data_IF_526478786625
#
_entry.id   IF_526478786625
#
_cell.length_a   1.000
_cell.length_b   1.000
_cell.length_c   1.000
_cell.angle_alpha   90.00
_cell.angle_beta   90.00
_cell.angle_gamma   90.00
#
_symmetry.space_group_name_H-M   'P 1'
#
loop_
_entity.id
_entity.type
_entity.pdbx_description
1 polymer ?
#
# COMPACT_ATOMS: atom_id res chain seq x y z
N UNK A 1 -9.34 -3.77 12.27
CA UNK A 1 -8.72 -3.92 13.18
C UNK A 1 -10.13 -2.89 14.69
N UNK A 2 -9.78 -1.80 14.05
CA UNK A 2 -10.95 -1.34 14.63
C UNK A 2 -12.37 -1.06 15.29
N UNK A 3 -13.04 -2.06 14.66
CA UNK A 3 -14.34 -2.32 14.49
C UNK A 3 -14.53 -3.99 14.77
N UNK A 4 -13.36 -4.67 14.78
CA UNK A 4 -13.56 -6.25 15.03
C UNK A 4 -14.14 -6.78 16.47
N UNK A 5 -14.94 -7.36 16.73
CA UNK A 5 -15.58 -7.90 18.06
C UNK A 5 -14.32 -8.68 18.20
N UNK A 6 -14.21 -9.83 17.28
CA UNK A 6 -13.05 -10.62 17.93
C UNK A 6 -11.53 -10.73 16.98
N UNK A 7 -10.46 -10.50 16.91
CA UNK A 7 -9.32 -10.71 16.53
C UNK A 7 -8.75 -12.00 16.49
N UNK A 8 -8.12 -12.51 15.47
CA UNK A 8 -7.33 -13.40 15.60
C UNK A 8 -5.68 -13.51 15.70
N UNK A 9 -5.02 -13.27 16.05
CA UNK A 9 -2.98 -13.00 16.20
C UNK A 9 -3.06 -14.52 16.11
N UNK A 10 -2.97 -14.65 14.69
CA UNK A 10 -2.08 -16.16 14.18
C UNK A 10 -0.74 -16.23 14.23
N UNK A 11 -0.20 -17.44 14.01
CA UNK A 11 1.10 -17.56 14.02
C UNK A 11 1.88 -17.35 14.95
N UNK A 12 1.19 -17.21 16.31
CA UNK A 12 2.29 -16.88 17.76
C UNK A 12 3.43 -17.66 18.08
N UNK A 13 3.27 -19.02 16.91
CA UNK A 13 4.68 -19.89 16.95
C UNK A 13 5.67 -19.55 16.62
N UNK A 14 5.68 -18.18 15.11
CA UNK A 14 6.60 -17.64 15.42
C UNK A 14 7.76 -16.14 15.88
N UNK A 15 6.64 -16.11 16.54
CA UNK A 15 7.20 -14.89 17.57
C UNK A 15 7.90 -14.85 18.81
N UNK A 16 8.36 -14.64 19.70
CA UNK A 16 8.85 -14.69 21.29
C UNK A 16 7.50 -13.92 22.03
N UNK A 17 7.30 -14.84 23.56
CA UNK A 17 6.53 -13.86 23.77
C UNK A 17 6.49 -12.55 24.33
N UNK A 18 7.40 -11.69 24.28
CA UNK A 18 8.00 -10.20 24.38
C UNK A 18 7.13 -9.49 23.13
N UNK A 19 7.50 -10.25 22.20
CA UNK A 19 6.85 -9.99 20.34
C UNK A 19 5.00 -9.96 20.48
N UNK A 20 4.98 -11.14 21.13
CA UNK A 20 3.22 -11.25 21.20
C UNK A 20 2.99 -10.45 22.01
N UNK A 21 3.63 -9.80 23.13
CA UNK A 21 2.80 -8.59 24.12
C UNK A 21 2.97 -7.52 23.64
N UNK A 22 3.83 -7.46 22.62
CA UNK A 22 3.87 -6.18 21.99
C UNK A 22 3.02 -6.06 21.04
N UNK A 23 2.41 -7.27 20.22
CA UNK A 23 0.91 -6.97 19.53
C UNK A 23 0.01 -6.86 19.98
N UNK A 24 -0.10 -7.56 21.78
CA UNK A 24 -1.18 -7.29 22.06
C UNK A 24 -1.68 -5.94 22.40
N UNK A 25 -0.13 -5.33 22.92
CA UNK A 25 -0.84 -3.79 23.22
C UNK A 25 -0.80 -2.94 22.39
N UNK A 26 -0.66 -3.09 20.77
CA UNK A 26 -0.76 -2.29 19.77
C UNK A 26 -2.48 -2.40 19.18
N UNK A 27 -2.81 -3.82 19.33
CA UNK A 27 -4.41 -3.73 19.43
C UNK A 27 -5.48 -3.65 20.10
N UNK A 28 -4.51 -3.72 21.78
CA UNK A 28 -5.55 -3.32 22.80
C UNK A 28 -5.43 -1.39 22.27
N UNK A 29 -4.35 -0.75 21.91
CA UNK A 29 -4.53 0.52 21.77
C UNK A 29 -5.48 1.04 20.48
N UNK A 30 -5.39 0.55 19.00
CA UNK A 30 -6.63 0.62 18.15
C UNK A 30 -8.07 0.10 18.66
N UNK A 31 -8.18 -1.13 19.69
CA UNK A 31 -9.54 -1.73 20.07
C UNK A 31 -9.36 -2.60 21.17
N UNK A 32 -10.19 -1.75 22.24
CA UNK A 32 -9.38 -2.07 23.83
C UNK A 32 -10.64 -3.25 24.19
N UNK A 33 -11.92 -3.77 23.44
CA UNK A 33 -12.88 -4.01 23.37
C UNK A 33 -13.19 -5.45 22.67
N UNK A 34 -11.88 -5.59 21.95
CA UNK A 34 -11.94 -6.96 20.78
C UNK A 34 -11.67 -7.55 21.78
N UNK A 35 -12.00 -9.13 21.44
CA UNK A 35 -11.51 -10.25 22.23
C UNK A 35 -10.32 -10.71 21.09
N UNK A 36 -9.70 -11.49 21.86
CA UNK A 36 -8.02 -11.65 21.28
C UNK A 36 -8.34 -13.09 21.28
N UNK A 37 -7.99 -13.58 20.06
CA UNK A 37 -7.60 -14.84 20.51
C UNK A 37 -5.68 -15.19 19.95
N UNK A 38 -5.13 -15.90 20.26
CA UNK A 38 -3.84 -16.36 20.21
C UNK A 38 -3.80 -17.49 19.45
N UNK A 39 -3.44 -18.15 18.26
CA UNK A 39 -3.72 -18.87 17.22
C UNK A 39 -2.37 -19.44 16.71
N UNK A 40 -2.25 -20.56 16.70
CA UNK A 40 -1.34 -21.24 15.89
C UNK A 40 -2.31 -22.03 14.14
N UNK A 41 -1.91 -21.75 13.14
CA UNK A 41 -2.66 -22.23 11.95
C UNK A 41 -4.27 -22.02 11.82
N UNK A 42 -4.48 -20.69 12.91
CA UNK A 42 -5.81 -20.54 12.94
C UNK A 42 -6.94 -21.42 13.54
N UNK A 43 -5.90 -22.31 13.91
CA UNK A 43 -6.71 -23.00 15.55
C UNK A 43 -7.99 -22.41 15.98
N UNK A 44 -8.73 -21.96 16.20
CA UNK A 44 -9.73 -21.50 17.31
C UNK A 44 -11.35 -22.96 17.23
N UNK A 45 -11.66 -22.44 18.46
CA UNK A 45 -13.47 -22.96 18.02
C UNK A 45 -14.11 -22.13 17.57
N UNK A 46 -14.90 -22.83 16.43
CA UNK A 46 -15.65 -21.68 15.65
C UNK A 46 -16.80 -20.97 16.78
N UNK A 47 -17.27 -21.58 17.93
CA UNK A 47 -17.99 -21.17 18.66
C UNK A 47 -17.16 -19.43 19.03
N UNK A 48 -16.32 -19.28 19.08
CA UNK A 48 -15.51 -17.83 19.33
C UNK A 48 -15.29 -17.38 18.30
N UNK A 49 -15.82 -17.89 17.27
CA UNK A 49 -15.74 -16.63 15.79
C UNK A 49 -17.03 -16.57 15.43
N UNK A 50 -17.98 -17.70 15.30
CA UNK A 50 -19.22 -17.79 14.72
C UNK A 50 -21.01 -17.31 15.92
N UNK A 51 -21.35 -16.59 15.77
CA UNK A 51 -23.04 -16.20 16.82
C UNK A 51 -22.09 -15.79 18.33
N UNK A 52 -21.22 -15.23 18.24
CA UNK A 52 -20.19 -14.61 19.42
C UNK A 52 -21.75 -14.10 20.20
N UNK A 53 -22.82 -13.14 19.47
CA UNK A 53 -23.38 -12.40 19.97
C UNK A 53 -22.97 -10.70 20.09
N UNK A 54 -21.59 -10.75 19.87
CA UNK A 54 -20.71 -9.38 20.29
C UNK A 54 -21.20 -8.14 19.34
N UNK A 55 -21.63 -8.30 18.07
CA UNK A 55 -21.75 -7.33 17.87
C UNK A 55 -23.48 -6.57 17.64
N UNK A 56 -22.95 -4.91 18.15
CA UNK A 56 -24.14 -3.94 18.13
C UNK A 56 -23.88 -3.10 17.50
N UNK A 57 -25.34 -2.73 16.59
CA UNK A 57 -25.51 -2.19 15.55
C UNK A 57 -25.86 -0.53 15.85
N UNK A 58 -25.97 -0.15 17.14
CA UNK A 58 -26.32 1.05 17.64
C UNK A 58 -24.71 1.65 18.15
N UNK A 59 -24.02 0.06 18.79
CA UNK A 59 -22.40 0.79 19.46
C UNK A 59 -21.63 0.66 17.51
N UNK A 60 -22.08 0.05 16.71
CA UNK A 60 -20.81 -0.18 15.51
C UNK A 60 -21.48 1.56 14.85
N UNK A 61 -22.68 2.37 14.92
CA UNK A 61 -23.04 3.55 14.16
C UNK A 61 -22.93 4.50 15.20
N UNK A 62 -22.49 4.55 16.26
CA UNK A 62 -22.03 5.56 17.26
C UNK A 62 -20.16 5.41 16.97
N UNK A 63 -19.93 5.06 16.84
CA UNK A 63 -18.53 4.82 16.19
C UNK A 63 -18.10 5.81 15.22
N UNK A 64 -18.92 6.83 15.88
CA UNK A 64 -18.14 8.47 15.18
C UNK A 64 -16.53 9.18 14.75
N UNK A 65 -16.04 7.72 15.47
CA UNK A 65 -14.30 7.95 15.76
C UNK A 65 -13.60 7.52 14.73
N UNK A 66 -14.47 7.46 13.44
CA UNK A 66 -13.56 7.25 12.34
C UNK A 66 -13.38 7.96 11.92
N UNK A 67 -13.74 9.33 11.65
CA UNK A 67 -13.80 10.92 11.33
C UNK A 67 -13.29 11.27 11.97
N UNK A 68 -13.68 11.30 13.54
CA UNK A 68 -13.00 12.23 14.88
C UNK A 68 -11.13 11.36 14.79
N UNK A 69 -11.18 10.27 14.89
CA UNK A 69 -9.79 9.46 15.03
C UNK A 69 -8.67 10.01 13.95
N UNK A 70 -9.34 10.43 12.79
CA UNK A 70 -8.49 10.74 11.92
C UNK A 70 -8.02 12.88 12.36
N UNK A 71 -8.57 13.55 13.47
CA UNK A 71 -8.57 14.98 13.70
C UNK A 71 -8.06 14.70 15.11
N UNK A 72 -8.03 13.98 15.93
CA UNK A 72 -7.54 14.22 17.56
C UNK A 72 -6.43 12.54 17.41
N UNK A 73 -5.64 12.17 17.14
CA UNK A 73 -4.94 11.01 17.42
C UNK A 73 -3.51 11.51 17.47
N UNK A 74 -3.63 11.43 18.99
CA UNK A 74 -2.02 10.95 19.82
C UNK A 74 -1.42 10.37 18.66
N UNK A 75 -0.64 10.38 18.28
CA UNK A 75 -0.18 9.59 16.66
C UNK A 75 0.37 8.45 17.40
N UNK A 76 0.22 6.97 17.29
CA UNK A 76 0.48 5.70 17.51
C UNK A 76 1.83 5.65 17.02
N UNK A 77 2.40 6.54 17.08
CA UNK A 77 3.81 6.87 16.39
C UNK A 77 4.53 6.78 17.60
N UNK A 78 3.93 7.30 18.53
CA UNK A 78 4.98 8.22 19.94
C UNK A 78 4.96 6.76 20.43
N UNK A 79 4.20 5.79 20.69
CA UNK A 79 3.46 4.75 21.91
C UNK A 79 4.54 3.31 20.98
N UNK A 80 4.03 3.09 20.06
CA UNK A 80 5.18 1.86 19.31
C UNK A 80 5.77 2.14 18.03
N UNK A 81 5.86 3.21 17.61
CA UNK A 81 6.85 3.75 16.32
C UNK A 81 6.46 3.60 15.47
N UNK A 82 5.20 2.95 15.42
CA UNK A 82 4.44 3.03 14.19
C UNK A 82 4.17 3.96 13.53
N UNK A 83 4.19 4.35 11.90
CA UNK A 83 3.77 5.58 10.99
C UNK A 83 3.66 4.97 9.42
N UNK A 84 2.65 5.77 8.63
CA UNK A 84 2.93 5.60 7.14
C UNK A 84 3.20 6.78 6.66
N UNK A 85 3.36 6.79 5.21
CA UNK A 85 3.39 7.99 4.85
C UNK A 85 2.86 7.46 3.07
N UNK A 86 2.61 8.59 2.51
CA UNK A 86 2.37 8.02 0.88
C UNK A 86 3.57 9.08 0.00
N UNK A 87 4.45 8.06 -0.54
CA UNK A 87 5.09 8.25 -1.46
C UNK A 87 4.69 8.48 -2.77
N UNK A 88 4.89 10.17 -3.10
CA UNK A 88 3.99 10.58 -4.67
C UNK A 88 5.09 11.37 -5.45
N UNK A 89 5.03 10.71 -6.57
CA UNK A 89 5.78 11.81 -7.59
C UNK A 89 5.44 10.95 -8.82
N UNK A 90 5.67 12.33 -9.88
CA UNK A 90 4.89 12.36 -11.31
C UNK A 90 6.20 12.37 -12.62
N UNK A 91 7.20 11.60 -12.30
CA UNK A 91 8.07 11.25 -12.81
C UNK A 91 8.17 9.79 -13.28
N UNK A 92 8.37 8.95 -14.44
CA UNK A 92 8.18 7.70 -14.62
C UNK A 92 9.82 6.88 -13.89
N UNK A 93 9.53 5.81 -13.22
CA UNK A 93 10.44 5.38 -12.92
C UNK A 93 11.35 4.82 -13.61
N UNK A 94 12.54 4.46 -13.95
CA UNK A 94 13.48 3.84 -14.71
C UNK A 94 13.50 2.16 -14.71
N UNK A 95 12.92 1.55 -15.25
CA UNK A 95 12.30 0.14 -15.57
C UNK A 95 13.88 -0.73 -14.61
N UNK A 96 14.85 -0.91 -14.56
CA UNK A 96 15.84 -1.80 -14.16
C UNK A 96 16.36 -0.92 -12.78
N UNK A 97 15.72 0.57 -12.60
CA UNK A 97 16.46 1.22 -11.17
C UNK A 97 15.43 0.57 -10.02
N UNK A 98 14.54 0.54 -10.70
CA UNK A 98 13.15 0.51 -9.72
C UNK A 98 12.98 -0.75 -9.42
N UNK A 99 12.98 -2.14 -10.68
CA UNK A 99 13.29 -3.68 -10.28
C UNK A 99 14.08 -4.07 -9.37
N UNK A 100 15.55 -3.53 -9.17
CA UNK A 100 17.06 -3.42 -8.06
C UNK A 100 16.24 -2.87 -7.00
N UNK A 101 15.68 -1.72 -6.29
CA UNK A 101 15.36 -1.08 -5.62
C UNK A 101 14.12 -2.34 -4.73
N UNK A 102 13.42 -3.03 -5.58
CA UNK A 102 12.42 -4.02 -5.36
C UNK A 102 12.90 -5.36 -4.18
N UNK A 103 13.84 -5.64 -4.94
CA UNK A 103 15.18 -6.54 -4.30
C UNK A 103 15.54 -6.34 -3.20
N UNK A 104 16.02 -4.73 -2.87
CA UNK A 104 16.74 -4.35 -1.46
C UNK A 104 15.62 -4.76 -0.17
N UNK A 105 16.24 -4.24 0.69
CA UNK A 105 15.29 -4.34 2.38
C UNK A 105 15.26 -2.75 2.44
N UNK A 106 13.50 -2.82 2.50
CA UNK A 106 13.03 -1.38 3.05
C UNK A 106 12.86 -1.73 4.45
N UNK A 107 14.23 -0.76 5.19
CA UNK A 107 14.23 -0.48 6.96
C UNK A 107 13.30 -0.19 7.45
N UNK A 108 12.69 -0.86 8.15
CA UNK A 108 11.84 -0.60 8.99
C UNK A 108 9.94 -0.67 8.16
N UNK A 109 10.02 -0.88 7.10
CA UNK A 109 8.53 -1.40 6.40
C UNK A 109 8.50 -2.97 6.45
N UNK A 110 6.90 -2.84 7.20
CA UNK A 110 6.29 -3.78 7.39
C UNK A 110 5.24 -4.09 6.15
N UNK A 111 4.75 -2.94 5.65
CA UNK A 111 4.02 -3.26 4.45
C UNK A 111 4.24 -1.97 3.67
N UNK A 112 3.71 -2.31 2.18
CA UNK A 112 3.79 -0.90 1.25
C UNK A 112 2.77 -1.46 0.23
N UNK A 113 2.02 -0.79 -0.38
CA UNK A 113 1.44 -0.90 -1.60
C UNK A 113 0.80 0.23 -2.41
N UNK A 114 0.50 0.23 -3.45
CA UNK A 114 0.27 0.79 -4.63
C UNK A 114 0.45 1.10 -5.81
N UNK A 115 0.18 1.97 -6.69
CA UNK A 115 0.56 2.43 -7.99
C UNK A 115 1.87 2.77 -8.49
N UNK A 116 2.57 2.07 -9.59
CA UNK A 116 4.12 2.80 -10.16
C UNK A 116 3.72 2.61 -11.47
N UNK A 117 4.52 3.53 -12.02
CA UNK A 117 4.44 3.76 -13.41
C UNK A 117 5.70 3.09 -14.25
N UNK A 118 6.26 2.90 -15.42
CA UNK A 118 7.48 2.54 -15.74
C UNK A 118 7.43 3.24 -17.08
N UNK A 119 8.79 4.05 -17.20
CA UNK A 119 8.96 4.92 -18.65
C UNK A 119 9.07 3.87 -19.66
N UNK A 120 9.22 2.69 -19.73
CA UNK A 120 9.09 2.06 -20.79
C UNK A 120 7.35 1.33 -21.03
N UNK A 121 6.97 1.35 -19.98
CA UNK A 121 5.51 1.20 -19.72
C UNK A 121 4.59 2.66 -19.79
N UNK A 122 4.67 3.43 -20.53
CA UNK A 122 3.89 4.53 -20.25
C UNK A 122 1.90 4.53 -20.12
N UNK A 123 1.45 4.09 -21.11
CA UNK A 123 -0.06 3.99 -20.65
C UNK A 123 -0.57 2.60 -19.86
N UNK A 124 0.57 1.92 -19.06
CA UNK A 124 0.14 1.29 -18.23
C UNK A 124 0.32 0.96 -16.21
N UNK A 125 -0.78 1.29 -16.04
CA UNK A 125 -0.55 1.32 -14.26
C UNK A 125 0.45 0.02 -13.67
N UNK A 126 1.17 0.20 -13.30
CA UNK A 126 2.09 -1.34 -12.11
C UNK A 126 1.06 -0.90 -11.05
N UNK A 127 0.83 -2.30 -10.50
CA UNK A 127 0.21 -2.64 -8.77
C UNK A 127 1.37 -2.60 -8.14
N UNK A 128 1.72 -2.49 -7.23
CA UNK A 128 2.56 -2.75 -6.16
C UNK A 128 2.38 -3.74 -4.56
N UNK A 129 2.47 -4.44 -4.25
CA UNK A 129 2.07 -4.71 -2.75
C UNK A 129 3.23 -5.74 -2.00
N UNK A 130 3.08 -5.55 -1.10
CA UNK A 130 4.69 -6.27 -0.25
C UNK A 130 3.62 -6.06 1.39
N UNK A 131 3.63 -7.46 1.77
CA UNK A 131 3.69 -7.67 3.40
C UNK A 131 5.02 -8.52 3.86
N UNK A 132 5.64 -7.58 5.16
CA UNK A 132 7.14 -8.41 5.24
C UNK A 132 7.72 -8.83 4.13
N UNK A 133 8.14 -10.22 3.97
CA UNK A 133 9.23 -10.58 3.31
C UNK A 133 8.15 -11.10 1.38
N UNK A 134 7.56 -11.20 1.17
CA UNK A 134 6.19 -11.26 0.29
C UNK A 134 5.97 -10.17 -0.50
N UNK A 135 6.40 -9.86 -1.86
CA UNK A 135 6.17 -9.02 -2.44
C UNK A 135 5.46 -9.26 -3.93
N UNK A 136 4.53 -8.90 -4.44
CA UNK A 136 3.97 -8.89 -5.85
C UNK A 136 3.85 -7.68 -6.65
N UNK A 137 4.47 -7.73 -8.56
CA UNK A 137 4.04 -6.29 -8.92
C UNK A 137 3.41 -7.34 -10.15
N UNK A 138 2.18 -6.61 -10.44
CA UNK A 138 1.49 -7.11 -11.72
C UNK A 138 1.24 -5.13 -12.33
N UNK A 139 0.04 -5.90 -13.63
CA UNK A 139 -0.45 -4.89 -14.09
C UNK A 139 -1.57 -4.65 -13.33
N UNK A 140 -2.13 -3.04 -13.10
CA UNK A 140 -3.00 -3.13 -12.51
C UNK A 140 -4.64 -2.35 -13.55
N UNK A 141 -3.72 -2.01 -14.60
CA UNK A 141 -4.94 -1.69 -16.23
C UNK A 141 -3.75 -0.71 -16.76
N UNK A 142 -4.53 0.51 -17.68
CA UNK A 142 -4.42 1.88 -18.21
C UNK A 142 -4.44 2.48 -17.20
N UNK A 143 -3.37 3.81 -17.31
CA UNK A 143 -3.61 5.41 -16.74
C UNK A 143 -4.84 5.89 -17.87
N UNK A 144 -5.98 6.08 -16.95
CA UNK A 144 -6.93 7.31 -17.85
C UNK A 144 -6.36 8.27 -18.78
N UNK A 145 -4.91 8.62 -18.52
CA UNK A 145 -4.31 9.36 -19.52
C UNK A 145 -3.96 8.52 -21.25
N UNK A 146 -4.28 7.21 -20.90
CA UNK A 146 -3.98 6.54 -21.98
C UNK A 146 -5.31 6.06 -22.67
N UNK A 147 -6.10 6.07 -22.01
CA UNK A 147 -8.05 5.69 -22.73
C UNK A 147 -8.71 6.81 -22.91
N UNK A 148 -9.07 6.61 -24.48
CA UNK A 148 -10.15 7.54 -25.26
C UNK A 148 -11.26 8.11 -23.90
N UNK A 149 -11.40 9.43 -24.54
CA UNK A 149 -12.24 9.71 -23.50
C UNK A 149 -13.84 9.39 -23.73
N UNK A 150 -14.31 9.18 -24.31
CA UNK A 150 -15.19 8.33 -24.56
C UNK A 150 -15.67 6.96 -24.31
N UNK A 151 -14.74 6.15 -23.53
CA UNK A 151 -15.01 5.37 -22.86
C UNK A 151 -14.34 5.56 -21.10
N UNK A 152 -14.63 6.46 -20.69
CA UNK A 152 -14.35 6.95 -19.43
C UNK A 152 -15.55 6.80 -19.07
N UNK A 153 -15.91 6.63 -17.71
CA UNK A 153 -17.08 6.55 -16.80
C UNK A 153 -17.61 7.72 -16.87
N UNK A 154 -19.34 7.60 -16.39
CA UNK A 154 -19.96 9.24 -16.11
C UNK A 154 -19.56 9.84 -15.05
N UNK A 155 -19.29 8.97 -14.21
CA UNK A 155 -18.66 9.65 -13.10
C UNK A 155 -17.22 9.91 -13.03
N UNK A 156 -16.49 10.70 -13.11
CA UNK A 156 -15.00 11.31 -13.02
C UNK A 156 -14.51 11.56 -11.91
N UNK A 157 -15.25 11.94 -11.31
CA UNK A 157 -14.70 12.27 -10.22
C UNK A 157 -13.50 12.26 -9.43
N UNK A 158 -13.44 11.04 -9.15
CA UNK A 158 -12.05 9.59 -8.71
C UNK A 158 -10.73 10.13 -9.73
N UNK A 159 -11.18 10.01 -11.28
CA UNK A 159 -10.25 10.34 -12.29
C UNK A 159 -9.66 11.92 -11.55
N UNK A 160 -10.37 13.08 -11.75
CA UNK A 160 -10.41 14.97 -11.49
C UNK A 160 -9.39 14.79 -10.27
N UNK A 161 -9.61 14.33 -9.03
CA UNK A 161 -8.68 14.53 -8.44
C UNK A 161 -7.41 13.92 -8.30
N UNK A 162 -7.43 13.12 -9.37
CA UNK A 162 -5.21 12.83 -9.01
C UNK A 162 -5.06 13.26 -10.48
N UNK A 163 -6.06 14.08 -11.13
CA UNK A 163 -5.27 14.48 -12.72
C UNK A 163 -4.61 15.56 -12.42
N UNK A 164 -3.27 15.67 -13.44
CA UNK A 164 -2.46 16.86 -12.77
C UNK A 164 -1.69 17.34 -14.11
N UNK A 165 -1.24 17.85 -14.41
CA UNK A 165 -0.82 18.77 -15.72
C UNK A 165 -0.93 17.77 -17.20
N UNK A 166 0.36 17.73 -18.12
CA UNK A 166 0.16 16.38 -19.09
C UNK A 166 -0.06 15.13 -19.16
N UNK A 167 1.06 14.93 -17.99
CA UNK A 167 0.76 13.13 -17.55
C UNK A 167 -0.36 13.07 -17.08
N UNK A 168 -1.59 13.53 -17.05
CA UNK A 168 -2.81 13.01 -16.35
C UNK A 168 -2.64 12.26 -14.92
N UNK A 169 -3.44 11.44 -14.61
CA UNK A 169 -3.47 10.57 -13.83
C UNK A 169 -2.03 9.45 -13.95
N UNK A 170 -0.81 9.71 -14.50
CA UNK A 170 0.21 8.98 -14.55
C UNK A 170 1.16 9.44 -13.16
N UNK A 171 1.28 8.56 -11.75
CA UNK A 171 2.19 8.47 -11.30
C UNK A 171 2.48 7.44 -10.33
N UNK A 172 3.41 7.80 -9.46
CA UNK A 172 4.16 6.87 -8.27
C UNK A 172 2.95 7.14 -7.15
N UNK A 173 2.33 6.15 -6.47
CA UNK A 173 1.83 6.72 -5.22
C UNK A 173 1.81 5.26 -4.58
N UNK A 174 2.64 5.18 -3.94
CA UNK A 174 2.59 4.01 -2.42
C UNK A 174 2.50 4.56 -1.33
N UNK A 175 2.15 3.63 -0.52
CA UNK A 175 1.69 3.73 0.51
C UNK A 175 2.69 2.97 1.43
N UNK A 176 3.39 3.24 2.53
CA UNK A 176 4.35 2.73 3.24
C UNK A 176 3.66 2.53 4.72
N UNK A 177 3.84 2.06 5.25
CA UNK A 177 3.29 1.57 6.68
C UNK A 177 4.34 0.52 7.37
N UNK A 178 4.94 1.02 8.12
CA UNK A 178 6.21 0.26 9.10
C UNK A 178 6.46 0.62 10.69
N UNK A 179 7.41 0.51 10.93
CA UNK A 179 7.80 0.67 12.29
C UNK A 179 9.46 1.30 12.22
N UNK A 180 9.39 2.42 13.05
CA UNK A 180 10.67 3.80 13.35
C UNK A 180 11.35 3.61 11.42
N UNK A 181 10.32 3.80 10.59
CA UNK A 181 10.64 4.11 9.74
C UNK A 181 11.42 5.09 9.07
N UNK A 182 12.10 5.68 8.82
CA UNK A 182 13.18 6.46 7.33
C UNK A 182 12.69 7.19 6.75
N UNK A 183 11.73 8.06 6.86
CA UNK A 183 11.17 8.43 5.87
C UNK A 183 11.36 9.51 4.87
N UNK A 184 12.55 10.27 4.97
CA UNK A 184 13.49 10.64 4.02
C UNK A 184 14.41 9.52 3.05
N UNK A 185 15.09 8.70 4.20
CA UNK A 185 15.65 7.75 3.32
C UNK A 185 15.38 6.82 2.36
N UNK A 186 14.20 6.31 3.15
CA UNK A 186 12.85 5.86 1.71
C UNK A 186 12.85 6.05 0.91
N UNK A 187 12.45 7.94 0.62
CA UNK A 187 11.97 8.38 -0.58
C UNK A 187 13.04 8.50 -0.81
N UNK A 188 14.33 9.05 -0.70
CA UNK A 188 15.30 9.29 -1.52
C UNK A 188 15.58 7.83 -2.15
N UNK A 189 15.77 6.64 -1.77
CA UNK A 189 15.65 5.31 -2.52
C UNK A 189 15.12 5.00 -3.49
N UNK A 190 13.67 5.84 -3.30
CA UNK A 190 12.94 5.87 -4.55
C UNK A 190 12.75 6.80 -5.81
N UNK A 191 13.30 8.20 -4.88
CA UNK A 191 13.94 9.29 -5.80
C UNK A 191 15.02 8.74 -7.32
N UNK A 192 16.02 7.89 -6.53
CA UNK A 192 17.05 7.43 -7.53
C UNK A 192 16.45 6.22 -8.40
N UNK A 193 15.35 5.82 -8.11
CA UNK A 193 14.70 5.19 -9.13
C UNK A 193 13.99 6.06 -10.52
N UNK A 194 13.91 7.50 -10.21
CA UNK A 194 13.12 7.96 -11.31
C UNK A 194 14.08 8.36 -12.25
N UNK A 195 12.98 8.50 -13.44
CA UNK A 195 14.26 9.19 -14.33
C UNK A 195 14.79 10.35 -13.98
N UNK A 196 16.39 10.80 -14.71
CA UNK A 196 16.77 12.28 -14.58
C UNK A 196 16.38 12.72 -15.59
N UNK A 197 16.70 14.46 -15.15
CA UNK A 197 16.27 15.38 -16.37
C UNK A 197 17.04 15.48 -17.40
N UNK A 198 18.05 14.58 -17.88
CA UNK A 198 18.70 14.49 -18.65
C UNK A 198 17.98 13.23 -19.48
N UNK A 199 17.67 12.11 -18.79
CA UNK A 199 16.88 11.07 -19.53
C UNK A 199 15.29 11.44 -19.87
N UNK A 200 14.30 12.47 -18.92
CA UNK A 200 13.04 13.19 -19.14
C UNK A 200 13.41 13.27 -20.21
N UNK A 201 14.43 14.86 -20.98
CA UNK A 201 14.51 15.49 -22.08
C UNK A 201 14.99 14.77 -23.35
N UNK A 202 15.27 12.99 -23.06
CA UNK A 202 15.19 12.41 -24.29
C UNK A 202 13.44 11.93 -24.60
N UNK A 203 13.21 11.71 -26.01
CA UNK A 203 12.06 11.36 -26.58
C UNK A 203 11.61 10.37 -26.15
N UNK A 204 10.49 10.19 -25.42
CA UNK A 204 9.66 9.35 -24.42
C UNK A 204 9.32 7.85 -25.70
N UNK A 205 8.98 8.03 -27.30
CA UNK A 205 8.93 6.84 -27.83
C UNK A 205 10.72 6.18 -28.32
N UNK A 206 11.66 6.60 -27.60
CA UNK A 206 12.78 6.47 -27.64
C UNK A 206 12.95 4.97 -26.40
N UNK A 207 12.66 5.65 -24.92
CA UNK A 207 12.65 5.21 -23.82
C UNK A 207 12.30 3.29 -24.05
N UNK A 208 11.45 2.76 -24.40
CA UNK A 208 11.54 1.12 -24.69
C UNK A 208 12.77 0.41 -25.41
N UNK A 209 13.41 1.63 -25.98
CA UNK A 209 14.68 1.27 -26.22
C UNK A 209 15.91 1.44 -25.94
N UNK A 210 15.92 2.86 -24.92
CA UNK A 210 16.85 2.84 -24.26
C UNK A 210 16.79 2.25 -22.81
N UNK A 211 16.22 1.70 -22.14
CA UNK A 211 15.74 1.18 -20.96
C UNK A 211 15.43 -0.02 -20.93
N UNK A 212 16.60 -0.97 -20.07
CA UNK A 212 16.32 -2.28 -19.91
C UNK A 212 14.52 -2.41 -19.23
N UNK A 213 14.03 -3.36 -19.45
CA UNK A 213 12.81 -3.67 -18.69
C UNK A 213 12.54 -4.72 -18.32
N UNK A 214 13.37 -5.02 -16.83
CA UNK A 214 13.24 -6.77 -16.72
C UNK A 214 12.11 -6.93 -15.66
N UNK A 215 10.97 -6.42 -15.89
CA UNK A 215 9.74 -6.51 -15.07
C UNK A 215 9.39 -7.78 -16.52
N UNK A 216 8.44 -8.73 -15.74
CA UNK A 216 7.74 -9.86 -16.77
C UNK A 216 7.08 -9.23 -17.37
N UNK A 217 6.16 -9.73 -18.80
CA UNK A 217 5.44 -9.12 -19.76
C UNK A 217 3.74 -9.59 -18.80
N UNK A 218 3.41 -7.72 -18.96
CA UNK A 218 2.23 -8.01 -17.96
C UNK A 218 0.75 -8.87 -18.81
N UNK A 219 0.00 -9.67 -18.29
CA UNK A 219 -1.35 -9.70 -19.22
C UNK A 219 -2.21 -9.22 -18.56
N UNK A 220 -2.87 -8.78 -19.68
CA UNK A 220 -4.44 -7.96 -19.68
C UNK A 220 -4.93 -9.07 -19.21
N UNK A 221 -5.26 -8.68 -17.77
CA UNK A 221 -7.19 -9.36 -18.09
C UNK A 221 -8.15 -8.96 -18.79
N UNK A 222 -8.42 -10.20 -19.15
CA UNK A 222 -9.50 -9.68 -20.88
C UNK A 222 -10.37 -9.41 -19.99
N UNK A 223 -11.02 -7.66 -19.84
CA UNK A 223 -12.11 -7.45 -19.17
C UNK A 223 -12.35 -5.95 -19.23
N UNK A 224 -10.97 -4.92 -19.97
CA UNK A 224 -11.22 -3.84 -19.97
C UNK A 224 -11.10 -3.32 -21.88
#
# INVERSE_FOLDING_TARGET
VDFADVILVNKTDLISPDELHQVHGMIRALNPQARIHDTTHCDVPVTEILGTGLYDPDRASKHEGWLDSLVEHTPETEEYGISSFIYERRIPFHPQRFYECLKREWPGVIRSKGVFWLATRLRHAGFWSQAGAISRHECAGLFWAAVPRDRWPEDTSHIDRVWKGNNGDCRQEIVLIGRNMDQEALSDMLDECLLTEEEVATNERKWTKLFPDPFPKWKMSAGW
#
